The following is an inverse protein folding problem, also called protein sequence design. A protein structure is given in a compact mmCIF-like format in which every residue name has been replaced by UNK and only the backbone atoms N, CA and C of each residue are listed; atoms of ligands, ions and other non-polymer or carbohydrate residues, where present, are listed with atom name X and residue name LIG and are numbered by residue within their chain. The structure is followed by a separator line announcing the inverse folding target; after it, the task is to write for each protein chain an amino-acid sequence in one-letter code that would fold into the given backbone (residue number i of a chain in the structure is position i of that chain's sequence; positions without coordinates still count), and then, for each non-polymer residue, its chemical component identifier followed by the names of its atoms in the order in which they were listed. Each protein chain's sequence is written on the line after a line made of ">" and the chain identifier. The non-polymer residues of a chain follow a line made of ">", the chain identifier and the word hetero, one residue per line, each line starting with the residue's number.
data_IF_037537671346
#
_entry.id   IF_037537671346
#
_cell.length_a   1.000
_cell.length_b   1.000
_cell.length_c   1.000
_cell.angle_alpha   90.00
_cell.angle_beta   90.00
_cell.angle_gamma   90.00
#
_symmetry.space_group_name_H-M   'P 1'
#
loop_
_entity.id
_entity.type
_entity.pdbx_description
1 polymer ?
#
# COMPACT_ATOMS: atom_id res chain seq x y z
N UNK A 1 -32.62 0.68 -36.05
CA UNK A 1 -31.57 0.87 -34.79
C UNK A 1 -31.46 -0.66 -33.88
N UNK A 2 -30.15 -1.28 -34.30
CA UNK A 2 -29.84 -2.37 -33.03
C UNK A 2 -29.93 -1.92 -31.79
N UNK A 3 -30.10 -2.78 -30.33
CA UNK A 3 -30.40 -2.16 -29.49
C UNK A 3 -28.62 -1.52 -29.31
N UNK A 4 -27.52 -2.45 -30.02
CA UNK A 4 -26.23 -1.44 -30.15
C UNK A 4 -26.14 -0.07 -30.28
N UNK A 5 -26.97 0.34 -31.62
CA UNK A 5 -27.17 1.28 -32.00
C UNK A 5 -27.92 2.38 -30.95
N UNK A 6 -28.70 1.80 -30.05
CA UNK A 6 -29.79 2.57 -29.50
C UNK A 6 -29.05 2.57 -28.03
N UNK A 7 -28.14 2.21 -27.56
CA UNK A 7 -27.31 2.00 -26.10
C UNK A 7 -26.03 3.05 -26.49
N UNK A 8 -25.69 3.24 -27.94
CA UNK A 8 -24.65 4.09 -28.33
C UNK A 8 -24.96 5.39 -28.34
N UNK A 9 -25.77 5.66 -28.68
CA UNK A 9 -26.85 7.21 -28.64
C UNK A 9 -26.82 7.55 -27.24
N UNK A 10 -27.93 6.76 -26.80
CA UNK A 10 -27.76 7.19 -25.32
C UNK A 10 -26.83 7.31 -24.22
N UNK A 11 -25.72 7.21 -24.43
CA UNK A 11 -24.21 7.06 -23.79
C UNK A 11 -23.49 8.42 -24.21
N UNK A 12 -24.15 8.51 -25.71
CA UNK A 12 -23.42 9.84 -26.06
C UNK A 12 -24.70 10.70 -25.61
N UNK A 13 -25.19 10.67 -25.49
CA UNK A 13 -26.28 11.83 -24.63
C UNK A 13 -26.15 12.21 -23.47
N UNK A 14 -25.94 10.85 -22.26
CA UNK A 14 -25.02 11.10 -21.18
C UNK A 14 -23.83 12.14 -20.85
N UNK A 15 -23.17 12.31 -22.11
CA UNK A 15 -21.90 13.12 -22.24
C UNK A 15 -22.14 14.15 -22.51
N UNK A 16 -22.09 14.84 -21.59
CA UNK A 16 -22.37 16.39 -21.12
C UNK A 16 -21.00 17.24 -21.54
N UNK A 17 -20.49 17.39 -22.97
CA UNK A 17 -19.49 17.68 -23.83
C UNK A 17 -19.86 17.93 -25.24
N UNK A 18 -19.51 19.18 -25.56
CA UNK A 18 -19.40 19.51 -27.16
C UNK A 18 -18.74 19.63 -27.76
N UNK A 19 -17.28 18.93 -27.31
CA UNK A 19 -16.50 19.13 -28.60
C UNK A 19 -16.73 17.68 -29.50
N UNK A 20 -16.62 18.59 -30.75
CA UNK A 20 -17.11 17.64 -32.09
C UNK A 20 -15.57 16.21 -31.88
N UNK A 21 -14.06 16.71 -31.72
CA UNK A 21 -12.98 15.63 -31.69
C UNK A 21 -13.16 14.49 -30.92
N UNK A 22 -14.09 14.49 -29.97
CA UNK A 22 -14.85 13.19 -29.44
C UNK A 22 -15.30 11.94 -30.35
N UNK A 23 -16.18 12.83 -30.84
CA UNK A 23 -17.58 11.85 -31.75
C UNK A 23 -16.70 10.86 -32.66
N UNK A 24 -15.32 10.76 -33.28
CA UNK A 24 -14.54 9.90 -33.82
C UNK A 24 -14.30 8.62 -32.88
N UNK A 25 -13.99 9.32 -32.00
CA UNK A 25 -13.42 7.66 -31.05
C UNK A 25 -13.98 7.23 -29.97
N UNK A 26 -15.62 8.07 -29.83
CA UNK A 26 -16.47 7.79 -28.37
C UNK A 26 -16.47 6.67 -28.80
N UNK A 27 -16.94 5.91 -29.47
CA UNK A 27 -17.77 4.44 -30.00
C UNK A 27 -16.69 3.43 -29.34
N UNK A 28 -15.38 3.11 -29.52
CA UNK A 28 -13.98 2.55 -29.67
C UNK A 28 -14.28 2.48 -27.87
N UNK A 29 -14.08 3.99 -27.57
CA UNK A 29 -13.83 4.05 -25.59
C UNK A 29 -15.15 3.52 -24.99
N UNK A 30 -16.38 3.62 -25.49
CA UNK A 30 -17.40 2.93 -24.75
C UNK A 30 -17.62 1.68 -24.67
N UNK A 31 -17.14 0.86 -26.05
CA UNK A 31 -16.95 -0.45 -26.08
C UNK A 31 -16.07 -0.53 -24.99
N UNK A 32 -14.91 -0.65 -25.17
CA UNK A 32 -13.75 -0.77 -24.07
C UNK A 32 -14.34 -0.38 -22.56
N UNK A 33 -14.82 0.93 -21.80
CA UNK A 33 -15.19 1.34 -21.30
C UNK A 33 -16.20 -0.01 -20.50
N UNK A 34 -17.02 -0.10 -21.33
CA UNK A 34 -18.33 -1.40 -21.30
C UNK A 34 -17.96 -2.69 -20.60
N UNK A 35 -16.76 -3.16 -21.41
CA UNK A 35 -15.86 -4.24 -21.09
C UNK A 35 -15.68 -4.74 -19.92
N UNK A 36 -14.72 -3.36 -19.07
CA UNK A 36 -14.34 -3.25 -17.74
C UNK A 36 -15.29 -2.51 -17.11
N UNK A 37 -16.22 -1.58 -16.97
CA UNK A 37 -16.49 -1.16 -16.15
C UNK A 37 -18.06 -1.52 -15.66
N UNK A 38 -18.46 -1.49 -14.43
CA UNK A 38 -19.86 -1.80 -13.80
C UNK A 38 -20.77 -0.89 -14.82
N UNK A 39 -22.02 -1.05 -14.83
CA UNK A 39 -23.11 -0.01 -14.88
C UNK A 39 -23.39 1.36 -13.94
N UNK A 40 -23.03 1.36 -13.12
CA UNK A 40 -22.61 2.24 -11.90
C UNK A 40 -20.82 3.31 -12.43
N UNK A 41 -20.48 2.13 -13.10
CA UNK A 41 -18.75 2.46 -13.23
C UNK A 41 -19.23 3.04 -14.37
N UNK A 42 -19.76 3.08 -15.32
CA UNK A 42 -20.03 3.69 -16.77
C UNK A 42 -20.91 4.76 -16.27
N UNK A 43 -21.64 5.15 -15.32
CA UNK A 43 -22.48 6.32 -15.20
C UNK A 43 -21.53 7.25 -14.53
N UNK A 44 -20.54 7.15 -13.72
CA UNK A 44 -19.93 7.74 -12.63
C UNK A 44 -18.77 7.98 -13.72
N UNK A 45 -18.48 7.29 -14.72
CA UNK A 45 -16.82 7.23 -16.05
C UNK A 45 -17.64 9.11 -16.77
N UNK A 46 -18.87 8.80 -17.59
CA UNK A 46 -19.78 9.88 -18.11
C UNK A 46 -19.95 11.17 -17.39
N UNK A 47 -20.25 10.86 -16.25
CA UNK A 47 -19.88 12.22 -15.04
C UNK A 47 -19.03 12.67 -15.04
N UNK A 48 -17.91 11.90 -14.67
CA UNK A 48 -16.21 12.36 -14.54
C UNK A 48 -15.79 13.27 -15.92
N UNK A 49 -15.99 12.56 -17.03
CA UNK A 49 -15.58 13.25 -18.46
C UNK A 49 -16.65 14.78 -18.68
N UNK A 50 -17.96 14.65 -18.29
CA UNK A 50 -19.08 15.95 -18.25
C UNK A 50 -17.97 16.94 -17.13
N UNK A 51 -17.89 16.51 -15.76
CA UNK A 51 -17.37 17.83 -15.05
C UNK A 51 -15.93 18.07 -15.38
N UNK A 52 -15.37 17.34 -16.30
CA UNK A 52 -13.85 17.67 -16.65
C UNK A 52 -14.17 18.54 -17.62
N UNK A 53 -15.30 18.44 -18.75
CA UNK A 53 -15.56 19.46 -20.20
C UNK A 53 -15.45 20.55 -19.37
N UNK A 54 -16.84 20.64 -18.10
CA UNK A 54 -17.00 22.33 -17.59
C UNK A 54 -15.88 22.54 -17.08
N UNK A 55 -14.94 22.50 -17.13
CA UNK A 55 -13.63 23.00 -16.41
C UNK A 55 -13.14 24.22 -17.77
N UNK A 56 -13.27 24.02 -18.51
CA UNK A 56 -13.00 24.43 -19.90
C UNK A 56 -11.31 24.94 -20.26
N UNK A 57 -11.01 23.62 -19.70
CA UNK A 57 -9.44 23.40 -20.58
C UNK A 57 -8.90 22.96 -21.90
N UNK A 58 -9.91 23.44 -23.02
CA UNK A 58 -10.18 22.27 -23.70
C UNK A 58 -10.41 20.80 -23.94
N UNK A 59 -10.18 20.65 -25.63
CA UNK A 59 -10.47 18.73 -25.44
C UNK A 59 -9.80 18.02 -24.50
N UNK A 60 -8.35 18.04 -25.08
CA UNK A 60 -7.39 16.75 -24.35
C UNK A 60 -7.46 16.32 -23.42
N UNK A 61 -8.32 17.11 -21.93
CA UNK A 61 -8.06 16.79 -20.66
C UNK A 61 -9.38 15.73 -20.75
N UNK A 62 -10.24 15.70 -21.61
CA UNK A 62 -11.41 14.82 -21.85
C UNK A 62 -11.27 13.97 -22.50
N UNK A 63 -10.35 14.02 -23.60
CA UNK A 63 -9.90 12.61 -23.95
C UNK A 63 -9.02 11.94 -23.58
N UNK A 64 -7.76 12.67 -22.81
CA UNK A 64 -7.04 12.36 -21.88
C UNK A 64 -7.69 10.71 -20.84
N UNK A 65 -8.84 11.85 -19.55
CA UNK A 65 -9.55 11.08 -18.73
C UNK A 65 -10.60 9.92 -19.23
N UNK A 66 -11.04 9.94 -20.69
CA UNK A 66 -12.00 8.94 -21.48
C UNK A 66 -11.18 8.22 -21.97
N UNK A 67 -9.59 8.27 -22.30
CA UNK A 67 -8.84 7.09 -22.72
C UNK A 67 -8.53 6.13 -21.20
N UNK A 68 -8.10 6.91 -21.07
CA UNK A 68 -6.92 5.85 -19.66
C UNK A 68 -7.78 5.52 -18.43
N UNK A 69 -8.87 6.19 -18.21
CA UNK A 69 -9.64 5.86 -17.01
C UNK A 69 -10.14 4.20 -16.86
N UNK A 70 -10.49 3.70 -17.90
CA UNK A 70 -11.43 2.54 -17.74
C UNK A 70 -10.12 1.64 -16.86
N UNK A 71 -9.04 1.74 -17.75
CA UNK A 71 -7.90 0.85 -17.60
C UNK A 71 -6.93 1.33 -16.45
N UNK A 72 -7.19 2.32 -16.04
CA UNK A 72 -6.78 2.62 -14.34
C UNK A 72 -7.86 1.96 -13.20
N UNK A 73 -9.23 1.88 -13.83
CA UNK A 73 -9.99 1.25 -12.71
C UNK A 73 -10.08 0.05 -12.59
N UNK A 74 -9.62 -0.90 -13.83
CA UNK A 74 -9.62 -2.00 -13.99
C UNK A 74 -8.46 -2.68 -13.22
N UNK A 75 -7.27 -1.96 -12.55
CA UNK A 75 -6.46 -2.15 -11.69
C UNK A 75 -6.52 -1.82 -10.21
N UNK A 76 -6.79 -0.69 -10.17
CA UNK A 76 -6.77 0.16 -9.09
C UNK A 76 -8.49 0.17 -8.46
N UNK A 77 -9.55 -0.63 -9.21
CA UNK A 77 -10.91 -0.14 -8.67
C UNK A 77 -11.47 0.85 -9.26
N UNK A 78 -12.87 0.51 -9.44
CA UNK A 78 -13.97 2.12 -10.16
C UNK A 78 -14.12 3.34 -9.18
N UNK A 79 -13.24 3.20 -7.30
CA UNK A 79 -13.55 4.57 -6.66
C UNK A 79 -12.55 5.14 -7.57
N UNK A 80 -11.37 5.17 -8.03
CA UNK A 80 -10.53 6.03 -9.02
C UNK A 80 -11.36 6.99 -9.62
N UNK A 81 -12.32 6.74 -10.62
CA UNK A 81 -12.90 7.17 -11.58
C UNK A 81 -13.65 8.68 -10.83
N UNK A 82 -14.70 8.50 -9.68
CA UNK A 82 -14.94 9.46 -8.84
C UNK A 82 -13.90 10.32 -8.52
N UNK A 83 -12.47 9.41 -7.87
CA UNK A 83 -11.57 10.55 -7.71
C UNK A 83 -10.87 11.63 -8.56
N UNK A 84 -10.29 11.10 -9.22
CA UNK A 84 -9.55 11.84 -10.52
C UNK A 84 -10.48 12.98 -11.02
N UNK A 85 -11.41 12.92 -11.27
CA UNK A 85 -12.66 13.56 -11.29
C UNK A 85 -12.91 14.95 -10.89
N UNK A 86 -12.81 14.34 -9.39
CA UNK A 86 -13.15 15.31 -8.07
C UNK A 86 -12.09 16.30 -8.17
N UNK A 87 -10.63 15.43 -8.42
CA UNK A 87 -9.59 16.01 -8.04
C UNK A 87 -8.97 17.22 -9.22
N UNK A 88 -9.32 16.88 -10.58
CA UNK A 88 -9.21 18.07 -11.78
C UNK A 88 -10.34 18.84 -11.50
N UNK A 89 -11.46 18.34 -10.80
CA UNK A 89 -12.30 19.80 -10.60
C UNK A 89 -11.98 20.65 -9.70
N UNK A 90 -11.59 19.98 -8.57
CA UNK A 90 -10.82 20.70 -7.44
C UNK A 90 -9.21 21.56 -7.79
N UNK A 91 -8.80 21.31 -8.68
CA UNK A 91 -7.44 21.58 -9.26
C UNK A 91 -7.70 22.87 -10.24
N UNK A 92 -9.25 22.61 -11.10
CA UNK A 92 -9.66 23.46 -11.80
C UNK A 92 -9.80 25.07 -11.65
N UNK A 93 -10.17 24.86 -9.75
CA UNK A 93 -10.27 26.10 -9.29
C UNK A 93 -9.34 26.83 -8.46
N UNK A 94 -8.28 25.97 -8.22
CA UNK A 94 -6.61 26.85 -8.42
C UNK A 94 -5.97 28.18 -9.33
N UNK A 95 -5.33 28.66 -8.92
CA UNK A 95 -4.44 29.10 -9.81
C UNK A 95 -3.83 28.41 -11.27
N UNK A 96 -3.22 27.34 -10.73
CA UNK A 96 -2.76 26.01 -11.32
C UNK A 96 -3.13 25.65 -12.46
N UNK A 97 -4.67 25.98 -13.25
CA UNK A 97 -5.35 25.18 -14.03
C UNK A 97 -4.60 24.68 -15.26
N UNK A 98 -3.81 25.77 -15.65
CA UNK A 98 -2.96 25.42 -16.71
C UNK A 98 -2.29 23.65 -16.80
N UNK A 99 -1.79 23.06 -15.78
CA UNK A 99 -1.18 22.16 -15.53
C UNK A 99 -1.67 21.02 -15.47
N UNK A 100 -3.23 21.06 -15.71
CA UNK A 100 -4.13 19.60 -15.83
C UNK A 100 -4.03 18.97 -16.41
N UNK A 101 -3.32 19.44 -18.14
CA UNK A 101 -3.21 18.75 -19.04
C UNK A 101 -2.03 17.37 -18.90
N UNK A 102 -1.06 18.05 -18.38
CA UNK A 102 0.46 17.24 -17.78
C UNK A 102 0.15 16.53 -16.63
N UNK A 103 -0.63 17.02 -15.83
CA UNK A 103 -1.26 16.28 -14.51
C UNK A 103 -1.49 14.72 -15.20
N UNK A 104 -3.02 15.05 -15.97
CA UNK A 104 -3.57 13.59 -16.83
C UNK A 104 -2.69 12.71 -17.65
N UNK A 105 -2.03 13.71 -18.41
CA UNK A 105 -0.71 13.11 -19.06
C UNK A 105 -0.02 12.08 -18.27
N UNK A 106 -0.02 12.46 -17.41
CA UNK A 106 1.38 11.77 -16.05
C UNK A 106 0.15 10.96 -15.25
N UNK A 107 -0.51 10.40 -15.21
CA UNK A 107 -1.47 10.12 -14.23
C UNK A 107 -1.43 8.61 -14.27
N UNK A 108 -1.58 7.74 -15.80
CA UNK A 108 -1.80 6.36 -15.82
C UNK A 108 -0.53 5.74 -15.29
N UNK A 109 0.22 6.34 -16.12
CA UNK A 109 1.79 5.76 -15.23
C UNK A 109 2.35 5.74 -13.58
N UNK A 110 1.84 6.94 -13.42
CA UNK A 110 1.88 7.59 -11.64
C UNK A 110 0.85 5.94 -10.81
N UNK A 111 -0.49 5.81 -11.32
CA UNK A 111 -1.59 4.91 -10.91
C UNK A 111 -1.03 3.68 -10.84
N UNK A 112 -0.36 3.40 -12.27
CA UNK A 112 -0.01 2.34 -12.28
C UNK A 112 1.38 1.49 -11.01
N UNK A 113 2.23 2.66 -10.32
CA UNK A 113 3.23 2.85 -9.85
C UNK A 113 2.93 3.17 -8.90
N UNK A 114 1.73 3.27 -8.17
CA UNK A 114 1.22 3.55 -6.75
C UNK A 114 0.62 2.29 -6.36
N UNK A 115 -0.13 1.60 -7.28
CA UNK A 115 -1.10 0.16 -7.36
C UNK A 115 -2.24 0.62 -6.02
N UNK A 116 -2.48 1.39 -6.03
CA UNK A 116 -3.45 1.66 -4.70
C UNK A 116 -3.73 3.19 -4.92
N UNK A 117 -5.42 3.22 -4.62
CA UNK A 117 -6.27 4.49 -4.26
C UNK A 117 -5.91 5.64 -3.26
N UNK A 118 -5.56 4.78 -1.93
CA UNK A 118 -5.08 5.61 -1.11
C UNK A 118 -3.16 6.05 -0.88
N UNK A 119 -2.70 5.43 -1.88
CA UNK A 119 -1.80 6.17 -2.24
C UNK A 119 -1.39 7.37 -3.38
N UNK A 120 -2.60 6.21 -4.44
CA UNK A 120 -3.07 7.95 -5.20
C UNK A 120 -3.31 8.98 -4.40
N UNK A 121 -4.35 9.20 -3.57
CA UNK A 121 -4.55 9.98 -2.81
C UNK A 121 -3.74 10.68 -2.31
N UNK A 122 -2.67 9.89 -1.61
CA UNK A 122 -1.35 10.85 -0.62
C UNK A 122 -0.46 11.66 -1.95
N UNK A 123 -0.95 10.95 -3.38
CA UNK A 123 0.06 11.46 -4.50
C UNK A 123 -0.53 12.76 -4.72
N UNK A 124 -2.08 12.96 -4.89
CA UNK A 124 -2.82 13.82 -5.22
C UNK A 124 -2.62 15.51 -4.06
N UNK A 125 -2.60 14.73 -2.95
CA UNK A 125 -2.44 15.84 -1.49
C UNK A 125 -0.85 16.32 -1.45
N UNK A 126 -0.18 15.71 -2.07
CA UNK A 126 1.41 16.10 -2.29
C UNK A 126 1.54 17.25 -3.25
N UNK A 127 0.50 17.00 -4.50
CA UNK A 127 1.06 17.94 -5.47
C UNK A 127 -0.20 19.20 -5.23
N UNK A 128 -1.22 18.94 -4.60
CA UNK A 128 -1.58 19.91 -3.69
C UNK A 128 -0.94 20.90 -2.93
N UNK A 129 -0.47 20.35 -1.86
CA UNK A 129 0.62 21.11 -0.38
C UNK A 129 1.56 21.65 -1.52
N UNK A 130 2.32 21.10 -2.30
CA UNK A 130 3.10 21.87 -3.40
C UNK A 130 2.80 22.81 -4.17
N UNK A 131 1.76 22.73 -4.68
CA UNK A 131 1.54 23.99 -5.55
C UNK A 131 0.84 25.17 -4.29
N UNK A 132 0.08 24.64 -4.11
CA UNK A 132 -0.49 25.92 -2.83
C UNK A 132 0.80 26.41 -2.07
N UNK A 133 1.91 25.47 -1.32
CA UNK A 133 3.25 26.32 -0.79
C UNK A 133 3.65 27.33 -1.63
N UNK A 134 3.90 26.97 -3.34
CA UNK A 134 4.73 27.60 -4.30
C UNK A 134 3.94 28.45 -4.96
N UNK A 135 3.04 28.68 -4.53
CA UNK A 135 1.82 29.56 -5.32
C UNK A 135 2.40 31.14 -4.35
N UNK A 136 2.55 31.88 -5.47
CA UNK A 136 2.58 33.54 -4.68
C UNK A 136 1.60 34.56 -4.82
N UNK A 137 1.22 35.07 -3.68
CA UNK A 137 0.36 36.25 -3.77
C UNK A 137 1.11 37.81 -3.39
N UNK A 138 0.91 38.35 -4.39
CA UNK A 138 1.79 39.85 -4.72
C UNK A 138 0.57 40.56 -3.71
N UNK A 139 -0.09 40.52 -2.84
CA UNK A 139 -1.00 41.29 -1.89
C UNK A 139 -1.49 40.55 -1.19
N UNK A 140 -0.85 39.36 -0.28
CA UNK A 140 -0.78 39.16 0.97
C UNK A 140 -2.18 37.71 1.62
N UNK A 141 -3.36 37.88 0.35
CA UNK A 141 -4.50 37.02 0.66
C UNK A 141 -5.28 36.24 -0.03
N UNK A 142 -4.49 36.52 -1.58
CA UNK A 142 -4.70 35.10 -2.71
C UNK A 142 -3.59 35.01 -3.21
N UNK A 143 -3.45 33.96 -3.56
CA UNK A 143 -2.44 33.34 -4.26
C UNK A 143 -2.78 34.00 -6.10
N UNK A 144 -2.12 34.90 -6.63
CA UNK A 144 -2.44 35.58 -8.24
C UNK A 144 -1.27 35.15 -8.93
N UNK A 145 -0.10 34.00 -8.35
CA UNK A 145 1.09 33.73 -9.47
C UNK A 145 0.95 31.99 -9.34
N UNK A 146 0.82 31.55 -10.19
CA UNK A 146 0.64 30.06 -9.65
C UNK A 146 2.40 29.70 -9.83
N UNK A 147 2.17 28.20 -9.17
CA UNK A 147 3.16 27.82 -8.90
C UNK A 147 4.33 28.09 -10.23
N UNK A 148 5.45 28.29 -10.01
CA UNK A 148 6.45 28.30 -11.54
C UNK A 148 7.14 27.19 -11.65
N UNK A 149 6.76 26.16 -11.06
CA UNK A 149 7.48 24.65 -11.28
C UNK A 149 6.67 23.52 -11.01
N UNK A 150 5.15 23.75 -11.11
CA UNK A 150 4.54 22.39 -11.04
C UNK A 150 4.04 21.88 -12.35
N UNK A 151 4.54 22.38 -13.36
CA UNK A 151 4.66 21.38 -14.68
C UNK A 151 5.88 20.77 -14.99
N UNK A 152 7.25 21.84 -14.52
CA UNK A 152 8.16 20.88 -14.56
C UNK A 152 8.35 19.44 -13.32
N UNK A 153 7.64 20.19 -11.91
CA UNK A 153 7.27 18.82 -11.36
C UNK A 153 6.67 17.25 -11.86
N UNK A 154 5.58 17.54 -12.57
CA UNK A 154 4.79 17.12 -13.36
C UNK A 154 5.14 16.13 -14.12
N UNK A 155 5.87 16.76 -15.24
CA UNK A 155 6.52 16.57 -16.28
C UNK A 155 7.57 15.16 -15.96
N UNK A 156 7.94 15.33 -14.60
CA UNK A 156 9.20 13.91 -14.05
C UNK A 156 8.58 13.50 -13.26
N UNK A 157 7.07 13.11 -12.90
CA UNK A 157 6.72 12.26 -11.59
C UNK A 157 7.12 11.13 -12.31
N UNK A 158 6.69 10.71 -13.73
CA UNK A 158 6.90 9.35 -14.72
C UNK A 158 8.03 8.71 -13.98
N UNK A 159 9.13 9.63 -14.07
CA UNK A 159 10.62 9.13 -13.39
C UNK A 159 10.59 9.39 -11.88
N UNK A 160 10.02 10.10 -11.51
CA UNK A 160 10.98 10.40 -9.60
C UNK A 160 9.93 9.71 -8.84
N UNK A 161 8.64 8.60 -9.43
CA UNK A 161 8.13 7.77 -8.82
C UNK A 161 8.29 6.28 -9.28
N UNK A 162 9.45 6.01 -10.78
CA UNK A 162 9.99 5.02 -10.75
C UNK A 162 11.60 5.16 -9.91
N UNK A 163 11.67 5.66 -9.42
CA UNK A 163 13.35 5.78 -8.44
C UNK A 163 13.33 6.30 -6.87
N UNK A 164 11.97 6.41 -6.58
CA UNK A 164 11.45 6.43 -5.44
C UNK A 164 10.13 5.85 -4.76
N UNK A 165 10.40 5.43 -3.38
CA UNK A 165 9.14 5.09 -2.79
C UNK A 165 8.16 6.59 -2.92
N UNK A 166 6.85 6.04 -2.54
CA UNK A 166 6.14 7.59 -1.98
C UNK A 166 6.51 8.58 -0.71
N UNK A 167 6.98 8.02 -0.06
CA UNK A 167 7.51 9.31 1.09
C UNK A 167 8.99 9.39 0.35
N UNK A 168 9.40 8.80 -0.46
CA UNK A 168 11.20 9.35 -0.35
C UNK A 168 10.56 10.53 -1.67
N UNK A 169 9.31 10.50 -2.26
CA UNK A 169 9.21 11.54 -3.35
C UNK A 169 8.82 12.67 -2.32
N UNK A 170 7.60 12.34 -1.16
CA UNK A 170 7.21 13.39 -0.40
C UNK A 170 8.76 14.14 0.21
N UNK A 171 9.80 13.65 0.39
CA UNK A 171 10.61 14.31 1.26
C UNK A 171 11.75 15.08 0.04
N UNK A 172 11.39 14.64 -0.94
CA UNK A 172 12.26 15.28 -1.96
C UNK A 172 11.39 16.70 -2.71
N UNK A 173 10.06 16.26 -2.19
CA UNK A 173 9.27 17.47 -2.57
C UNK A 173 9.31 18.57 -1.31
N UNK A 174 9.54 18.07 -0.81
CA UNK A 174 9.20 19.11 0.83
C UNK A 174 10.74 19.75 0.78
N UNK A 175 11.89 19.39 0.72
CA UNK A 175 13.37 19.67 0.11
C UNK A 175 13.37 20.88 -0.58
N UNK A 176 12.70 20.36 -2.14
CA UNK A 176 12.85 21.42 -3.18
C UNK A 176 11.97 22.77 -2.76
N UNK A 177 10.71 22.94 -2.10
CA UNK A 177 9.87 23.68 -1.96
C UNK A 177 10.57 24.21 -0.27
N UNK A 178 11.09 23.98 0.60
CA UNK A 178 11.80 24.33 1.88
C UNK A 178 13.20 25.23 1.20
N UNK A 179 13.58 24.73 0.45
CA UNK A 179 14.85 25.43 0.28
C UNK A 179 15.17 26.54 -1.08
N UNK A 180 14.40 26.08 -1.99
CA UNK A 180 13.96 27.10 -3.10
C UNK A 180 12.75 28.17 -3.18
N UNK A 181 11.91 28.25 -2.30
CA UNK A 181 10.51 28.83 -2.10
C UNK A 181 10.47 30.19 -2.80
N UNK A 182 12.19 30.84 -2.37
CA UNK A 182 11.82 32.34 -2.66
C UNK A 182 12.68 32.91 -4.14
N UNK A 183 12.68 31.44 -4.91
CA UNK A 183 14.02 31.40 -5.92
C UNK A 183 12.99 31.15 -7.59
N UNK A 184 12.27 31.33 -7.67
CA UNK A 184 11.27 30.99 -9.03
C UNK A 184 11.90 29.97 -10.07
N UNK A 185 13.22 30.61 -10.61
CA UNK A 185 14.21 29.91 -11.89
C UNK A 185 14.84 28.54 -10.44
N UNK A 186 15.49 28.48 -9.64
CA UNK A 186 16.07 27.58 -9.02
C UNK A 186 15.21 26.67 -8.35
N UNK A 187 13.89 26.89 -8.34
CA UNK A 187 13.07 25.62 -8.09
C UNK A 187 12.47 25.06 -9.16
N UNK A 188 12.21 26.17 -10.70
CA UNK A 188 12.52 24.84 -11.76
C UNK A 188 13.81 23.74 -11.78
N UNK A 189 14.58 24.87 -12.10
CA UNK A 189 16.38 23.71 -11.88
C UNK A 189 15.88 22.66 -11.05
N UNK A 190 15.48 22.48 -9.94
CA UNK A 190 15.37 21.97 -8.83
C UNK A 190 14.39 20.18 -9.34
N UNK A 191 12.88 20.99 -9.84
CA UNK A 191 12.16 20.11 -9.90
C UNK A 191 12.11 19.79 -11.39
N UNK A 192 12.76 20.38 -12.50
CA UNK A 192 13.03 19.21 -13.72
C UNK A 192 14.62 18.70 -13.75
N UNK A 193 15.20 18.34 -12.71
CA UNK A 193 16.29 17.43 -12.14
C UNK A 193 17.30 18.23 -12.88
N UNK A 194 17.38 19.13 -13.19
CA UNK A 194 18.49 20.03 -13.43
C UNK A 194 19.57 20.29 -13.07
N UNK A 195 19.20 20.71 -11.51
CA UNK A 195 20.32 21.36 -10.46
C UNK A 195 21.02 19.58 -9.77
N UNK A 196 22.24 19.96 -9.42
CA UNK A 196 22.87 18.90 -8.68
C UNK A 196 22.63 18.54 -7.61
N UNK A 197 21.94 19.43 -6.68
CA UNK A 197 21.41 19.15 -5.69
C UNK A 197 20.09 18.03 -5.82
N UNK A 198 19.18 19.11 -6.98
CA UNK A 198 18.19 18.12 -6.81
C UNK A 198 18.29 16.37 -7.17
N UNK A 199 19.39 16.32 -8.05
CA UNK A 199 19.95 14.73 -7.96
C UNK A 199 20.82 13.96 -6.65
N UNK A 200 21.45 15.19 -6.11
CA UNK A 200 21.89 14.22 -4.17
C UNK A 200 20.70 14.53 -3.79
N UNK A 201 19.34 14.99 -3.77
CA UNK A 201 18.79 14.69 -2.91
C UNK A 201 18.10 13.86 -3.15
N UNK A 202 17.56 13.27 -4.68
CA UNK A 202 17.03 12.34 -5.21
C UNK A 202 18.18 10.66 -4.84
N UNK A 203 19.18 10.80 -5.52
CA UNK A 203 20.10 9.59 -4.80
C UNK A 203 19.96 9.05 -3.27
N UNK A 204 19.45 10.92 -2.13
CA UNK A 204 19.66 10.04 -1.20
C UNK A 204 18.31 9.52 -0.40
N UNK A 205 17.23 9.80 -0.95
CA UNK A 205 15.45 9.32 -0.88
C UNK A 205 15.53 7.82 -1.41
N UNK A 206 16.26 7.80 -2.58
CA UNK A 206 16.46 6.35 -3.30
C UNK A 206 17.57 5.64 -1.93
N UNK A 207 16.71 5.28 -1.20
CA UNK A 207 17.21 4.29 -0.39
C UNK A 207 16.32 3.23 -0.24
N UNK A 208 16.76 1.98 0.78
CA UNK A 208 15.73 0.32 0.30
C UNK A 208 15.96 -0.12 -0.63
N UNK A 209 14.93 -1.09 -0.67
CA UNK A 209 14.82 -1.87 -1.92
C UNK A 209 14.04 -1.60 -2.49
N UNK A 210 13.81 -0.57 -3.37
CA UNK A 210 12.49 -0.52 -4.44
C UNK A 210 11.66 -2.09 -5.00
N UNK A 211 9.69 -2.53 -4.67
CA UNK A 211 9.66 -3.11 -5.63
C UNK A 211 9.25 -3.42 -6.16
N UNK A 212 8.86 -1.99 -7.22
CA UNK A 212 9.35 -1.98 -8.45
C UNK A 212 10.55 -2.35 -9.68
N UNK A 213 11.80 -2.41 -8.73
CA UNK A 213 13.02 -2.76 -9.02
C UNK A 213 12.86 -4.58 -9.10
N UNK A 214 12.04 -4.73 -8.22
CA UNK A 214 12.04 -6.34 -8.12
C UNK A 214 10.74 -7.30 -8.64
N UNK A 215 9.40 -6.27 -8.89
CA UNK A 215 7.97 -7.07 -9.25
C UNK A 215 8.86 -8.32 -9.76
N UNK A 216 9.25 -8.04 -11.42
CA UNK A 216 9.60 -9.19 -12.07
C UNK A 216 9.58 -10.73 -11.43
N UNK A 217 11.24 -10.14 -10.54
CA UNK A 217 11.45 -11.33 -9.90
C UNK A 217 10.71 -11.93 -8.43
N UNK A 218 10.09 -10.95 -7.89
CA UNK A 218 9.00 -11.44 -6.84
C UNK A 218 7.78 -11.79 -7.56
N UNK A 219 7.30 -12.11 -8.69
CA UNK A 219 6.56 -12.38 -9.69
C UNK A 219 6.68 -13.95 -9.90
N UNK A 220 7.97 -14.14 -10.55
CA UNK A 220 8.95 -15.77 -10.75
C UNK A 220 9.04 -16.23 -9.28
N UNK A 221 9.08 -15.69 -8.40
CA UNK A 221 9.50 -15.91 -6.98
C UNK A 221 7.96 -16.93 -6.50
N UNK A 222 7.15 -15.92 -6.70
CA UNK A 222 5.72 -16.96 -6.31
C UNK A 222 5.21 -17.83 -7.26
N UNK A 223 5.37 -17.77 -8.64
CA UNK A 223 5.42 -18.70 -9.51
C UNK A 223 6.05 -19.62 -9.34
N UNK A 224 7.35 -19.80 -8.65
CA UNK A 224 8.22 -21.05 -8.94
C UNK A 224 8.46 -21.53 -7.77
N UNK A 225 8.43 -20.98 -6.78
CA UNK A 225 8.09 -21.48 -5.45
C UNK A 225 6.95 -21.81 -4.78
N UNK A 226 5.84 -21.09 -5.16
CA UNK A 226 4.90 -21.62 -4.41
C UNK A 226 3.29 -21.53 -5.65
N UNK A 227 3.58 -21.93 -7.04
CA UNK A 227 2.45 -22.26 -7.44
C UNK A 227 1.75 -21.53 -7.69
N UNK A 228 1.80 -20.07 -7.72
CA UNK A 228 1.02 -18.63 -7.39
C UNK A 228 1.26 -17.49 -8.32
N UNK A 229 0.18 -17.14 -8.61
CA UNK A 229 0.38 -15.77 -9.78
C UNK A 229 -0.18 -14.22 -9.28
N UNK A 230 -0.35 -14.17 -7.90
CA UNK A 230 -0.93 -13.29 -7.37
C UNK A 230 -0.85 -11.83 -8.26
N UNK A 231 -1.28 -11.02 -8.23
CA UNK A 231 -0.89 -9.25 -8.30
C UNK A 231 -0.58 -8.68 -7.15
N UNK A 232 0.86 -8.25 -7.57
CA UNK A 232 1.89 -7.64 -6.38
C UNK A 232 1.61 -6.27 -6.40
N UNK A 233 0.53 -5.49 -5.39
CA UNK A 233 0.65 -4.29 -5.40
C UNK A 233 0.91 -3.58 -3.94
N UNK A 234 1.63 -2.76 -4.56
CA UNK A 234 2.52 -2.02 -3.49
C UNK A 234 1.51 -0.91 -2.80
N UNK A 235 2.05 -0.46 -1.13
CA UNK A 235 1.42 0.30 -0.50
C UNK A 235 2.65 1.32 0.04
N UNK A 236 2.23 2.45 0.35
CA UNK A 236 3.62 3.09 0.97
C UNK A 236 3.70 3.10 2.92
N UNK A 237 4.56 2.75 3.25
CA UNK A 237 4.78 2.75 4.90
C UNK A 237 4.77 4.15 5.53
N UNK A 238 4.75 5.58 5.01
CA UNK A 238 5.06 6.99 5.49
C UNK A 238 4.30 7.48 5.67
N UNK A 239 2.77 7.07 5.76
CA UNK A 239 1.31 8.17 5.45
C UNK A 239 0.64 8.36 6.64
N UNK A 240 0.69 7.28 7.04
CA UNK A 240 0.09 6.32 8.11
C UNK A 240 0.44 6.71 9.43
N UNK A 241 0.18 8.07 10.33
CA UNK A 241 0.79 8.02 11.46
C UNK A 241 0.08 7.24 13.39
N UNK A 242 -0.67 6.66 12.95
CA UNK A 242 -1.61 6.11 13.75
C UNK A 242 -1.08 4.49 13.61
N UNK A 243 -1.03 4.01 12.50
CA UNK A 243 -1.04 2.24 12.27
C UNK A 243 -0.29 2.19 11.20
N UNK A 244 1.09 1.89 11.00
CA UNK A 244 1.87 1.32 10.42
C UNK A 244 1.09 0.43 9.56
N UNK A 245 0.96 0.32 8.15
CA UNK A 245 0.10 -0.63 7.48
C UNK A 245 0.82 -1.83 7.42
N UNK A 246 0.38 -2.96 7.29
CA UNK A 246 1.16 -4.17 7.38
C UNK A 246 0.59 -4.76 6.05
N UNK A 247 1.56 -5.81 5.93
CA UNK A 247 0.71 -6.88 4.03
C UNK A 247 -0.35 -7.31 4.63
N UNK A 248 -0.95 -7.27 3.14
CA UNK A 248 -2.79 -8.24 4.11
C UNK A 248 -2.98 -8.92 1.87
N UNK A 249 -3.97 -9.60 2.59
CA UNK A 249 -4.67 -9.86 1.04
C UNK A 249 -5.48 -9.48 0.89
N UNK A 250 -6.50 -8.90 -0.16
CA UNK A 250 -7.69 -8.32 -0.66
C UNK A 250 -8.39 -9.36 -2.25
N UNK A 251 -9.27 -8.83 -2.88
CA UNK A 251 -9.75 -9.24 -3.92
C UNK A 251 -8.92 -8.66 -4.94
N UNK A 252 -8.00 -7.52 -5.07
CA UNK A 252 -7.37 -7.49 -6.26
C UNK A 252 -5.99 -7.93 -6.13
N UNK A 253 -5.88 -8.10 -5.51
CA UNK A 253 -3.96 -9.28 -4.89
C UNK A 253 -3.68 -9.08 -3.94
N UNK A 254 -2.19 -9.36 -3.44
CA UNK A 254 -1.14 -9.12 -2.00
C UNK A 254 -1.08 -7.80 -1.95
N UNK A 255 -0.91 -7.29 -1.36
CA UNK A 255 -0.84 -5.84 -0.54
C UNK A 255 0.53 -6.25 0.38
N UNK A 256 1.74 -5.45 -0.37
CA UNK A 256 3.07 -5.05 0.32
C UNK A 256 4.00 -3.67 0.14
N UNK A 257 4.75 -4.27 1.06
CA UNK A 257 5.28 -1.94 0.85
C UNK A 257 5.85 -1.96 -0.11
N UNK A 258 5.93 -0.90 -0.39
CA UNK A 258 6.62 -0.24 -2.01
C UNK A 258 8.05 -0.23 -2.03
N UNK A 259 8.90 -0.01 -0.70
CA UNK A 259 9.71 0.33 -0.21
C UNK A 259 10.08 -1.21 1.23
N UNK A 260 11.50 -1.47 0.89
CA UNK A 260 12.04 -2.11 2.50
C UNK A 260 13.37 -1.70 2.12
N UNK A 261 13.72 -1.11 3.51
CA UNK A 261 14.92 -1.06 3.82
C UNK A 261 15.49 -2.48 4.16
N UNK A 262 16.94 -2.40 3.93
CA UNK A 262 17.56 -3.12 4.64
C UNK A 262 18.14 -3.43 6.22
N UNK A 263 17.79 -4.69 6.75
CA UNK A 263 17.94 -4.46 8.25
C UNK A 263 19.69 -4.60 8.22
N UNK A 264 20.43 -4.52 9.96
CA UNK A 264 21.84 -4.88 10.39
C UNK A 264 22.24 -6.19 8.97
N UNK A 265 20.98 -7.34 9.37
CA UNK A 265 21.10 -8.98 9.29
C UNK A 265 20.35 -9.33 7.74
N UNK A 266 19.84 -8.71 7.10
CA UNK A 266 18.42 -9.29 6.13
C UNK A 266 17.96 -8.29 5.22
N UNK A 267 18.63 -8.47 3.48
CA UNK A 267 18.59 -7.28 2.72
C UNK A 267 17.16 -6.75 2.52
N UNK A 268 16.61 -6.18 1.82
CA UNK A 268 15.27 -5.98 1.59
C UNK A 268 14.37 -6.68 0.93
N UNK A 269 15.21 -7.36 -0.16
CA UNK A 269 14.89 -8.25 -1.13
C UNK A 269 14.67 -9.54 -0.06
N UNK A 270 14.87 -10.08 0.72
CA UNK A 270 14.82 -11.26 1.30
C UNK A 270 13.49 -10.75 2.30
N UNK A 271 13.77 -9.45 2.76
CA UNK A 271 12.34 -9.15 3.13
C UNK A 271 11.13 -9.18 2.28
N UNK A 272 11.15 -8.98 1.47
CA UNK A 272 9.63 -9.35 0.42
C UNK A 272 9.81 -10.60 0.19
N UNK A 273 11.00 -11.56 0.34
CA UNK A 273 10.76 -13.06 0.51
C UNK A 273 10.00 -13.89 1.84
N UNK A 274 10.50 -13.53 2.77
CA UNK A 274 9.87 -13.45 3.64
C UNK A 274 8.62 -13.21 3.76
N UNK A 275 8.10 -12.24 3.70
CA UNK A 275 6.60 -11.59 3.76
C UNK A 275 5.85 -12.61 2.38
N UNK A 276 6.19 -12.75 1.27
CA UNK A 276 5.44 -13.81 0.33
C UNK A 276 5.45 -15.15 0.68
N UNK A 277 6.36 -15.33 1.47
CA UNK A 277 6.78 -16.64 2.04
C UNK A 277 5.25 -16.94 3.04
N UNK A 278 5.55 -15.98 3.41
CA UNK A 278 4.34 -15.92 4.77
C UNK A 278 2.54 -16.00 4.78
N UNK A 279 2.95 -14.89 3.31
CA UNK A 279 1.42 -14.69 3.09
C UNK A 279 0.82 -15.70 2.43
N UNK A 280 1.66 -16.33 1.24
CA UNK A 280 1.60 -17.93 0.57
C UNK A 280 0.89 -19.15 1.24
N UNK A 281 2.27 -19.23 2.35
CA UNK A 281 1.67 -19.89 3.31
C UNK A 281 0.14 -20.04 3.96
N UNK A 282 -0.18 -18.85 4.68
CA UNK A 282 -1.68 -18.47 4.60
C UNK A 282 -2.65 -19.25 3.77
N UNK A 283 -2.24 -18.39 1.71
CA UNK A 283 -3.27 -18.85 1.63
C UNK A 283 -3.38 -20.60 1.19
N UNK A 284 -2.27 -21.34 1.07
CA UNK A 284 -2.25 -22.48 1.24
C UNK A 284 -2.63 -23.53 2.52
N UNK A 285 -2.46 -22.97 3.88
CA UNK A 285 -2.98 -24.09 5.02
C UNK A 285 -3.73 -23.38 6.03
N UNK A 286 -4.07 -21.50 5.63
CA UNK A 286 -4.91 -21.48 6.50
C UNK A 286 -6.56 -21.43 6.75
N UNK A 287 -7.19 -21.20 7.09
CA UNK A 287 -9.01 -21.24 6.66
C UNK A 287 -9.67 -20.14 7.61
N UNK A 288 -10.27 -19.33 6.89
CA UNK A 288 -11.66 -18.75 8.15
C UNK A 288 -11.54 -19.23 8.79
N UNK A 289 -11.60 -18.39 9.96
CA UNK A 289 -12.47 -18.72 11.66
C UNK A 289 -13.82 -16.98 12.03
N UNK A 290 -14.76 -18.09 12.14
CA UNK A 290 -15.71 -17.00 12.32
C UNK A 290 -15.66 -16.75 13.61
N UNK A 291 -15.17 -15.74 14.10
CA UNK A 291 -14.20 -15.56 15.70
C UNK A 291 -15.29 -14.60 16.56
N UNK A 292 -16.59 -14.00 16.29
CA UNK A 292 -17.83 -13.60 16.67
C UNK A 292 -17.61 -13.86 18.37
N UNK A 293 -17.06 -14.76 18.68
CA UNK A 293 -17.00 -14.96 20.46
C UNK A 293 -16.18 -14.76 20.70
N UNK A 294 -14.57 -14.20 20.34
CA UNK A 294 -13.59 -14.87 20.73
C UNK A 294 -13.50 -12.83 21.30
N UNK A 295 -12.75 -12.57 22.49
CA UNK A 295 -12.24 -11.57 22.88
C UNK A 295 -11.15 -11.06 22.34
N UNK A 296 -10.65 -9.65 22.24
CA UNK A 296 -9.51 -9.65 21.26
C UNK A 296 -8.59 -9.87 21.43
N UNK A 297 -7.97 -10.72 22.37
CA UNK A 297 -6.67 -11.17 23.06
C UNK A 297 -7.11 -12.61 22.63
N UNK A 298 -7.77 -12.89 22.69
CA UNK A 298 -8.17 -14.40 22.14
C UNK A 298 -8.04 -14.14 20.62
N UNK A 299 -8.15 -13.36 19.62
CA UNK A 299 -8.22 -13.17 18.61
C UNK A 299 -6.42 -12.98 18.26
N UNK A 300 -6.06 -11.99 18.59
CA UNK A 300 -4.41 -11.56 18.96
C UNK A 300 -3.79 -13.45 19.08
N UNK A 301 -3.86 -13.87 20.30
CA UNK A 301 -3.35 -15.49 20.13
C UNK A 301 -3.71 -16.15 19.00
N UNK A 302 -5.00 -16.60 18.70
CA UNK A 302 -5.10 -17.67 17.66
C UNK A 302 -4.07 -16.58 16.38
N UNK A 303 -4.04 -15.55 15.97
CA UNK A 303 -3.14 -14.86 15.17
C UNK A 303 -1.42 -15.03 15.28
N UNK A 304 -0.95 -14.94 16.40
CA UNK A 304 0.17 -15.29 16.63
C UNK A 304 0.13 -16.79 16.43
N UNK A 305 -0.20 -17.91 16.46
CA UNK A 305 -0.29 -18.99 16.88
C UNK A 305 -0.36 -19.60 15.32
N UNK A 306 -1.42 -18.78 14.54
CA UNK A 306 -1.77 -19.67 13.08
C UNK A 306 -0.81 -19.14 11.91
N UNK A 307 0.06 -17.72 12.63
CA UNK A 307 1.55 -17.55 11.89
C UNK A 307 2.44 -18.08 12.24
N UNK A 308 2.49 -18.96 13.33
CA UNK A 308 3.77 -19.97 13.89
C UNK A 308 3.57 -21.05 13.05
N UNK A 309 2.31 -21.57 12.82
CA UNK A 309 1.88 -23.11 12.31
C UNK A 309 2.42 -22.94 10.47
N UNK A 310 1.83 -22.10 9.51
CA UNK A 310 2.11 -21.50 8.80
C UNK A 310 3.77 -21.64 8.53
N UNK A 311 4.14 -20.45 9.21
CA UNK A 311 5.54 -20.47 8.96
C UNK A 311 6.10 -21.85 9.32
N UNK A 312 5.78 -22.83 10.06
CA UNK A 312 6.47 -23.97 10.61
C UNK A 312 6.11 -25.45 9.32
N UNK A 313 5.21 -25.06 8.81
CA UNK A 313 5.27 -25.77 7.00
C UNK A 313 5.44 -25.13 5.92
N UNK A 314 6.11 -23.67 6.07
CA UNK A 314 6.69 -23.52 4.82
C UNK A 314 8.02 -23.46 5.28
N UNK A 315 8.43 -23.81 6.34
CA UNK A 315 9.96 -24.03 7.18
C UNK A 315 10.10 -26.03 6.59
N UNK A 316 9.01 -26.48 6.81
CA UNK A 316 9.33 -27.94 6.41
C UNK A 316 9.38 -27.92 4.59
N UNK A 317 8.78 -27.09 4.00
CA UNK A 317 8.81 -27.51 2.38
C UNK A 317 9.98 -26.21 2.03
N UNK A 318 10.72 -25.62 2.67
CA UNK A 318 11.70 -24.61 2.35
C UNK A 318 12.55 -24.02 3.60
N UNK A 319 13.54 -25.31 3.86
CA UNK A 319 13.89 -24.90 5.26
C UNK A 319 15.09 -23.98 5.49
N UNK A 320 15.04 -23.03 4.05
CA UNK A 320 16.09 -21.72 4.17
C UNK A 320 14.98 -21.12 4.55
N UNK A 321 13.65 -20.69 4.93
CA UNK A 321 13.04 -20.10 5.31
C UNK A 321 13.13 -19.84 7.11
N UNK A 322 13.73 -20.90 7.73
CA UNK A 322 14.13 -20.92 9.04
C UNK A 322 14.52 -19.72 9.32
N UNK A 323 16.25 -19.26 9.05
CA UNK A 323 16.81 -18.70 8.99
C UNK A 323 16.81 -17.11 9.38
N UNK A 324 16.05 -16.91 7.88
CA UNK A 324 15.33 -15.50 7.26
C UNK A 324 14.25 -15.25 8.57
N UNK A 325 12.99 -16.15 8.68
CA UNK A 325 12.12 -15.59 9.70
C UNK A 325 12.96 -15.13 10.95
N UNK A 326 13.98 -16.25 11.69
CA UNK A 326 14.29 -16.00 12.96
C UNK A 326 15.28 -14.08 12.90
N UNK A 327 16.10 -14.32 11.59
CA UNK A 327 16.63 -12.86 11.64
C UNK A 327 15.53 -11.67 11.79
N UNK A 328 14.36 -11.97 10.92
CA UNK A 328 13.35 -10.70 11.07
C UNK A 328 12.43 -10.80 12.33
N UNK A 329 12.24 -11.84 13.23
CA UNK A 329 11.59 -12.12 14.33
C UNK A 329 11.84 -11.16 15.24
N UNK A 330 11.70 -10.15 16.20
CA UNK A 330 12.04 -9.82 17.08
C UNK A 330 12.41 -10.41 18.08
N UNK A 331 13.30 -10.09 19.32
CA UNK A 331 13.83 -10.95 20.39
C UNK A 331 13.17 -10.46 21.85
N UNK A 332 12.12 -10.32 21.83
CA UNK A 332 11.77 -10.08 23.43
C UNK A 332 12.56 -10.43 24.52
N UNK A 333 12.45 -9.87 25.34
CA UNK A 333 13.27 -9.80 26.79
C UNK A 333 12.32 -10.55 27.72
N UNK A 334 12.92 -12.09 28.45
CA UNK A 334 12.07 -11.84 29.51
C UNK A 334 12.04 -11.31 30.57
N UNK A 335 10.79 -10.93 31.05
CA UNK A 335 10.66 -10.43 32.11
C UNK A 335 10.68 -8.68 31.87
N UNK A 336 11.12 -7.70 30.88
CA UNK A 336 10.88 -6.68 30.29
C UNK A 336 9.42 -6.20 31.00
N UNK A 337 8.24 -6.74 30.42
CA UNK A 337 7.22 -6.06 30.77
C UNK A 337 6.69 -6.35 32.19
N UNK A 338 6.25 -5.27 32.66
CA UNK A 338 6.32 -4.82 33.92
C UNK A 338 4.37 -5.59 34.17
N UNK A 339 4.22 -6.19 34.10
CA UNK A 339 2.52 -6.49 34.42
C UNK A 339 1.77 -5.90 35.28
N UNK A 340 2.25 -5.23 36.51
CA UNK A 340 2.03 -4.51 37.87
C UNK A 340 1.28 -2.94 37.00
N UNK A 341 1.75 -2.68 35.86
CA UNK A 341 1.98 -0.93 35.00
C UNK A 341 1.29 -1.34 33.78
N UNK A 342 1.56 -2.21 33.05
CA UNK A 342 1.48 -2.56 31.49
C UNK A 342 0.90 -3.66 31.07
N UNK A 343 0.06 -3.78 30.30
CA UNK A 343 -0.53 -5.32 29.41
C UNK A 343 0.37 -5.69 28.78
N UNK A 344 0.94 -7.15 28.92
CA UNK A 344 1.81 -7.72 28.58
C UNK A 344 1.61 -9.05 27.66
N UNK A 345 0.26 -8.87 27.48
CA UNK A 345 -0.22 -10.13 26.63
C UNK A 345 0.44 -10.28 25.61
N UNK A 346 0.43 -9.23 24.83
CA UNK A 346 1.44 -8.81 22.97
C UNK A 346 2.92 -9.34 23.56
N UNK A 347 3.44 -9.24 24.74
CA UNK A 347 5.06 -9.60 25.00
C UNK A 347 4.90 -10.98 25.03
N UNK A 348 4.14 -11.54 26.00
CA UNK A 348 3.95 -12.99 26.23
C UNK A 348 4.09 -13.81 24.95
N UNK A 349 2.97 -13.17 24.00
CA UNK A 349 2.79 -13.80 22.16
C UNK A 349 3.94 -14.08 21.55
N UNK A 350 4.60 -12.86 21.58
CA UNK A 350 5.90 -12.43 21.03
C UNK A 350 6.94 -13.36 21.24
N UNK A 351 7.32 -13.45 22.51
CA UNK A 351 8.35 -14.52 23.23
C UNK A 351 7.58 -15.92 23.07
N UNK A 352 6.25 -16.41 22.75
CA UNK A 352 5.77 -17.49 22.47
C UNK A 352 6.19 -17.89 21.11
N UNK A 353 5.51 -16.59 19.74
CA UNK A 353 6.15 -16.92 18.80
C UNK A 353 7.70 -17.28 18.34
N UNK A 354 8.49 -16.71 18.79
CA UNK A 354 9.76 -16.93 18.70
C UNK A 354 10.10 -18.14 19.45
N UNK A 355 9.71 -18.65 19.95
CA UNK A 355 10.06 -20.07 20.76
C UNK A 355 9.26 -20.84 19.95
N UNK A 356 8.10 -21.03 19.37
CA UNK A 356 7.65 -21.83 18.08
C UNK A 356 8.97 -22.07 16.81
N UNK A 357 9.62 -20.82 16.97
CA UNK A 357 10.25 -20.63 15.58
C UNK A 357 11.69 -20.87 15.97
N UNK A 358 12.35 -20.10 17.13
CA UNK A 358 13.87 -20.72 17.33
C UNK A 358 14.15 -21.33 18.44
N UNK A 359 14.59 -22.93 18.35
CA UNK A 359 14.99 -23.95 19.14
C UNK A 359 15.80 -23.11 20.15
N UNK A 360 16.67 -21.73 19.84
CA UNK A 360 17.90 -21.43 20.96
C UNK A 360 17.58 -19.87 21.45
N UNK A 361 16.09 -19.92 21.32
CA UNK A 361 15.24 -18.87 22.37
C UNK A 361 15.08 -18.64 23.86
N UNK A 362 16.02 -19.53 24.44
CA UNK A 362 16.64 -19.21 25.63
C UNK A 362 15.04 -18.91 27.25
N UNK A 363 14.12 -19.41 26.98
CA UNK A 363 13.04 -18.40 27.92
C UNK A 363 13.32 -19.91 28.74
N UNK A 364 12.77 -19.43 29.66
CA UNK A 364 12.42 -20.40 31.07
C UNK A 364 10.94 -20.29 31.79
N UNK A 365 10.13 -19.85 31.13
CA UNK A 365 8.40 -19.70 31.18
C UNK A 365 8.21 -21.33 31.52
N UNK A 366 7.37 -21.49 32.13
CA UNK A 366 7.36 -22.68 32.45
C UNK A 366 5.98 -23.40 31.42
N UNK A 367 4.80 -21.93 31.36
CA UNK A 367 3.78 -22.32 30.91
C UNK A 367 3.93 -21.96 28.99
N UNK A 368 5.10 -21.32 28.61
CA UNK A 368 5.40 -20.94 27.73
C UNK A 368 5.66 -22.20 27.09
N UNK A 369 7.03 -22.86 27.71
CA UNK A 369 7.46 -24.53 27.21
C UNK A 369 6.34 -25.07 27.03
N UNK A 370 5.31 -25.62 27.88
CA UNK A 370 4.74 -26.34 28.16
C UNK A 370 3.42 -26.30 26.97
N UNK A 371 3.62 -24.83 26.19
CA UNK A 371 2.36 -24.44 25.47
C UNK A 371 3.42 -24.51 23.75
N UNK A 372 4.67 -24.39 23.82
CA UNK A 372 5.59 -24.72 22.87
C UNK A 372 5.49 -26.45 22.43
N UNK A 373 5.93 -27.09 23.47
CA UNK A 373 5.73 -28.80 23.74
C UNK A 373 4.44 -29.06 23.00
N UNK A 374 3.06 -28.93 23.51
CA UNK A 374 1.94 -29.07 22.67
C UNK A 374 1.87 -28.47 21.27
N UNK A 375 1.95 -27.63 21.28
CA UNK A 375 2.41 -27.09 19.94
C UNK A 375 2.97 -27.84 18.44
N UNK A 376 4.50 -28.32 19.33
CA UNK A 376 5.22 -29.37 18.66
C UNK A 376 4.55 -30.64 18.28
N UNK A 377 4.06 -30.81 19.59
CA UNK A 377 3.29 -32.22 19.26
C UNK A 377 2.50 -32.73 18.36
N UNK A 378 1.58 -31.79 18.25
CA UNK A 378 0.58 -30.87 17.36
C UNK A 378 1.16 -31.15 16.14
N UNK A 379 2.18 -30.39 15.43
CA UNK A 379 2.63 -30.43 14.35
C UNK A 379 3.61 -31.62 13.97
N UNK A 380 4.10 -32.20 15.00
CA UNK A 380 4.50 -33.81 14.50
C UNK A 380 3.75 -34.85 14.10
N UNK A 381 2.15 -34.53 14.35
CA UNK A 381 0.86 -35.76 14.04
C UNK A 381 0.44 -35.37 12.65
N UNK A 382 0.95 -34.30 12.02
CA UNK A 382 0.57 -33.88 10.62
C UNK A 382 0.85 -32.14 10.47
N UNK A 383 0.07 -31.57 9.44
CA UNK A 383 -0.31 -30.21 9.08
C UNK A 383 -1.11 -29.16 10.51
N UNK A 384 -1.81 -30.05 11.11
CA UNK A 384 -2.79 -29.29 12.19
C UNK A 384 -3.80 -28.63 11.34
N UNK A 385 -4.54 -28.62 11.81
CA UNK A 385 -5.66 -27.67 11.20
C UNK A 385 -6.15 -26.21 11.90
N UNK A 386 -5.91 -24.99 11.56
CA UNK A 386 -6.76 -23.63 12.10
C UNK A 386 -7.28 -23.60 13.34
N UNK A 387 -8.04 -24.70 13.14
CA UNK A 387 -9.01 -24.62 14.59
C UNK A 387 -8.46 -25.72 16.01
N UNK A 388 -7.40 -26.35 15.50
CA UNK A 388 -6.61 -27.35 16.65
C UNK A 388 -5.57 -25.38 16.68
N UNK A 389 -4.67 -25.55 16.05
CA UNK A 389 -4.08 -24.27 16.96
C UNK A 389 -4.80 -23.28 17.12
N UNK A 390 -5.67 -22.67 16.99
CA UNK A 390 -6.93 -21.79 17.46
C UNK A 390 -6.97 -22.47 19.26
N UNK A 391 -7.61 -23.89 19.06
CA UNK A 391 -7.48 -24.51 20.45
C UNK A 391 -6.44 -24.26 21.37
N UNK A 392 -5.33 -24.54 21.00
CA UNK A 392 -4.14 -24.42 21.48
C UNK A 392 -4.04 -22.58 22.30
N UNK A 393 -4.02 -21.67 21.32
CA UNK A 393 -3.76 -20.40 21.43
C UNK A 393 -5.31 -20.10 22.78
N UNK A 394 -6.28 -20.27 22.46
CA UNK A 394 -7.51 -20.06 23.18
C UNK A 394 -6.92 -20.47 24.90
N UNK A 395 -6.25 -21.88 25.31
CA UNK A 395 -6.18 -22.62 26.63
C UNK A 395 -4.33 -21.57 26.84
N UNK A 396 -3.89 -21.68 26.25
CA UNK A 396 -2.71 -20.55 26.37
C UNK A 396 -3.07 -19.15 27.06
N UNK A 397 -3.81 -18.38 26.24
CA UNK A 397 -4.44 -17.07 26.81
C UNK A 397 -4.86 -17.12 28.32
N UNK A 398 -6.02 -18.80 28.27
CA UNK A 398 -6.70 -19.14 29.28
C UNK A 398 -5.65 -19.03 30.64
N UNK A 399 -4.37 -20.05 30.21
CA UNK A 399 -3.51 -20.24 31.41
C UNK A 399 -3.11 -19.10 31.93
N UNK A 400 -2.92 -18.49 30.77
CA UNK A 400 -1.59 -17.16 31.77
C UNK A 400 -2.66 -15.68 31.50
N UNK A 401 -3.75 -15.95 31.24
CA UNK A 401 -4.69 -14.16 32.19
C UNK A 401 -3.94 -14.00 33.19
N UNK A 402 -4.11 -12.44 33.18
CA UNK A 402 -3.47 -11.57 34.29
C UNK A 402 -4.74 -10.60 34.17
N UNK A 403 -4.81 -9.78 35.65
CA UNK A 403 -5.73 -8.74 35.44
C UNK A 403 -5.40 -7.49 34.47
N UNK A 404 -4.12 -7.21 34.79
CA UNK A 404 -3.24 -6.73 34.13
C UNK A 404 -3.40 -6.19 33.07
N UNK A 405 -3.32 -7.40 32.00
CA UNK A 405 -4.06 -7.42 30.24
C UNK A 405 -4.85 -6.78 30.05
N UNK A 406 -6.11 -6.22 31.06
CA UNK A 406 -6.58 -4.89 30.55
C UNK A 406 -6.17 -3.58 30.73
N UNK A 407 -5.07 -3.18 31.17
CA UNK A 407 -4.48 -2.18 31.18
C UNK A 407 -4.35 -1.46 29.78
N UNK A 408 -4.87 -0.26 29.41
CA UNK A 408 -4.35 0.79 28.46
C UNK A 408 -3.09 0.89 28.16
N UNK A 409 -2.09 0.65 29.04
CA UNK A 409 -1.19 0.72 28.61
C UNK A 409 -0.47 -0.89 28.09
N UNK A 410 -0.10 -0.57 26.79
CA UNK A 410 0.68 -1.94 26.24
C UNK A 410 1.64 -2.09 26.15
N UNK A 411 2.58 -2.61 26.43
CA UNK A 411 4.07 -3.04 25.84
C UNK A 411 4.56 -3.34 24.51
N UNK A 412 5.26 -2.50 23.83
CA UNK A 412 5.63 -2.42 22.66
C UNK A 412 6.65 -2.82 22.09
N UNK A 413 7.73 -2.77 23.03
CA UNK A 413 8.99 -2.96 22.74
C UNK A 413 8.93 -4.56 22.59
N UNK A 414 10.11 -4.79 21.36
CA UNK A 414 10.54 -5.90 20.82
C UNK A 414 9.68 -7.16 20.40
N UNK A 415 8.43 -6.56 20.34
CA UNK A 415 6.76 -7.15 19.67
C UNK A 415 6.20 -7.12 18.45
N UNK A 416 7.12 -6.27 17.65
CA UNK A 416 6.67 -6.41 16.45
C UNK A 416 7.15 -6.73 14.85
N UNK A 417 6.46 -7.74 14.42
CA UNK A 417 6.31 -8.55 13.60
C UNK A 417 6.52 -8.09 11.81
N UNK A 418 7.29 -7.40 11.42
CA UNK A 418 7.02 -6.70 10.47
C UNK A 418 6.63 -7.03 9.01
N UNK A 419 7.08 -8.72 9.04
CA UNK A 419 6.72 -9.34 7.39
C UNK A 419 5.26 -9.85 7.26
N UNK A 420 5.20 -10.03 8.83
CA UNK A 420 3.59 -10.95 8.71
C UNK A 420 2.09 -10.19 8.11
N UNK A 421 1.42 -10.71 7.84
CA UNK A 421 0.29 -10.08 7.34
C UNK A 421 -0.57 -10.25 8.60
N UNK A 422 -2.20 -9.73 8.17
CA UNK A 422 -3.41 -9.19 8.96
C UNK A 422 -4.46 -10.73 9.30
N UNK A 423 -3.67 -11.60 9.17
CA UNK A 423 -4.14 -12.78 8.98
C UNK A 423 -6.20 -12.68 8.35
#
# INVERSE_FOLDING_TARGET
>A
MSETELSESLNREKLKCGFDQINPVFDELMAEASHILSDQGIEDYLEGASLICMIGRGVEPVLSYLEDIPAMADHLGEEIISLVSKTVWKFSRTINGKAIPVFLQTLPTVARRLGDVEALQHYFDLIFDMMNQTSVSIHGHHATIPSPSLPDLLEKMPYLISQLSLVGLKNWVDYGILFYNTHPERQKDFFSLQSADSMAILQRERHGTLFYDHERKLNLYMQGLWDSDPQLIPYSLGFDELRRPIPYLDTLGLRIPDVYDDTDTVSGIDRYRATLAHMAAHQRWSNHIIADNYSPFQRMAVEFLEDARVEYLAIQQYPGLRQLFIKLHPRPVEGACDPETQSCLRHRLAMLSLALLDPDHGYTDPDLLEFSGRFFDTMAAGESSTKEIASIALSYVARTRVQSDQLPNVFFDDTVIDYRDDN
#
